data_IF_080122761294
#
_entry.id   IF_080122761294
#
_cell.length_a   1.000
_cell.length_b   1.000
_cell.length_c   1.000
_cell.angle_alpha   90.00
_cell.angle_beta   90.00
_cell.angle_gamma   90.00
#
_symmetry.space_group_name_H-M   'P 1'
#
loop_
_entity.id
_entity.type
_entity.pdbx_description
1 polymer ?
#
# COMPACT_ATOMS: atom_id res chain seq x y z
N UNK A 1 -12.91 29.12 12.78
CA UNK A 1 -13.23 29.23 11.01
C UNK A 1 -14.64 28.65 11.10
N UNK A 2 -15.53 29.22 11.39
CA UNK A 2 -17.05 28.17 11.02
C UNK A 2 -17.20 27.42 9.91
N UNK A 3 -16.56 27.14 9.52
CA UNK A 3 -17.13 26.34 8.26
C UNK A 3 -18.63 26.03 8.21
N UNK A 4 -19.72 26.65 7.53
CA UNK A 4 -21.24 26.34 7.50
C UNK A 4 -20.69 25.17 6.28
N UNK A 5 -20.85 23.42 6.26
CA UNK A 5 -20.33 22.88 5.01
C UNK A 5 -21.85 22.53 4.38
N UNK A 6 -21.93 22.69 3.16
CA UNK A 6 -23.02 22.71 2.47
C UNK A 6 -23.50 21.25 2.82
N UNK A 7 -24.41 20.03 3.06
CA UNK A 7 -24.66 19.25 3.24
C UNK A 7 -25.00 18.25 1.90
N UNK A 8 -25.55 18.90 0.70
CA UNK A 8 -25.06 18.59 -0.44
C UNK A 8 -23.65 17.97 -1.16
N UNK A 9 -22.71 18.81 -0.47
CA UNK A 9 -21.32 19.39 -1.00
C UNK A 9 -20.58 17.63 -0.61
N UNK A 10 -20.59 18.23 0.96
CA UNK A 10 -20.04 16.70 1.89
C UNK A 10 -20.43 15.70 1.32
N UNK A 11 -21.69 15.31 0.72
CA UNK A 11 -22.32 14.03 0.33
C UNK A 11 -21.20 13.64 -0.83
N UNK A 12 -21.36 14.60 -1.87
CA UNK A 12 -20.54 14.29 -2.89
C UNK A 12 -19.49 13.89 -3.13
N UNK A 13 -18.53 14.89 -2.11
CA UNK A 13 -17.05 14.64 -2.03
C UNK A 13 -16.72 12.92 -1.34
N UNK A 14 -17.57 13.09 0.16
CA UNK A 14 -17.74 11.92 0.68
C UNK A 14 -18.01 10.26 -0.25
N UNK A 15 -18.68 10.50 -1.61
CA UNK A 15 -18.92 9.38 -2.45
C UNK A 15 -17.92 9.77 -3.10
N UNK A 16 -17.22 10.65 -3.93
CA UNK A 16 -16.22 10.62 -4.52
C UNK A 16 -15.16 9.85 -4.15
N UNK A 17 -14.42 10.37 -3.01
CA UNK A 17 -13.85 10.13 -1.92
C UNK A 17 -13.63 8.46 -2.11
N UNK A 18 -14.58 8.20 -1.90
CA UNK A 18 -15.11 6.92 -1.26
C UNK A 18 -14.83 5.31 -2.20
N UNK A 19 -15.50 6.12 -3.81
CA UNK A 19 -15.30 5.52 -4.88
C UNK A 19 -13.46 5.52 -5.19
N UNK A 20 -12.37 6.66 -5.42
CA UNK A 20 -11.75 6.60 -5.29
C UNK A 20 -10.60 6.04 -4.55
N UNK A 21 -11.06 5.89 -3.24
CA UNK A 21 -10.39 4.59 -2.31
C UNK A 21 -10.43 3.52 -2.25
N UNK A 22 -11.62 3.33 -2.90
CA UNK A 22 -12.13 2.13 -3.58
C UNK A 22 -11.35 1.30 -4.43
N UNK A 23 -10.71 1.84 -5.63
CA UNK A 23 -10.02 1.41 -6.67
C UNK A 23 -8.78 1.60 -6.06
N UNK A 24 -8.35 2.49 -4.95
CA UNK A 24 -7.02 2.19 -4.74
C UNK A 24 -7.15 0.64 -3.80
N UNK A 25 -7.65 0.65 -2.85
CA UNK A 25 -7.85 -0.45 -2.11
C UNK A 25 -7.79 -1.93 -3.25
N UNK A 26 -8.59 -1.86 -4.33
CA UNK A 26 -7.94 -3.21 -5.47
C UNK A 26 -6.67 -2.93 -6.00
N UNK A 27 -6.12 -2.08 -6.23
CA UNK A 27 -4.36 -2.04 -7.04
C UNK A 27 -3.82 -2.56 -5.29
N UNK A 28 -3.97 -1.66 -4.43
CA UNK A 28 -3.56 -2.41 -3.10
C UNK A 28 -3.51 -4.26 -2.52
N UNK A 29 -4.92 -4.71 -2.91
CA UNK A 29 -4.77 -6.46 -2.88
C UNK A 29 -3.94 -6.22 -4.08
N UNK A 30 -4.17 -6.30 -5.09
CA UNK A 30 -3.57 -7.07 -6.56
C UNK A 30 -2.22 -7.16 -6.34
N UNK A 31 -1.59 -5.73 -6.22
CA UNK A 31 0.09 -5.56 -5.52
C UNK A 31 0.40 -6.50 -4.53
N UNK A 32 -0.80 -6.61 -3.51
CA UNK A 32 -0.33 -7.63 -1.99
C UNK A 32 -0.33 -9.11 -2.83
N UNK A 33 -1.23 -9.78 -3.55
CA UNK A 33 -1.42 -11.02 -4.50
C UNK A 33 -0.42 -11.01 -4.86
N UNK A 34 -0.40 -10.20 -6.33
CA UNK A 34 1.07 -10.63 -6.97
C UNK A 34 2.45 -11.31 -6.00
N UNK A 35 2.78 -9.83 -5.27
CA UNK A 35 3.92 -10.60 -4.25
C UNK A 35 3.72 -11.85 -3.61
N UNK A 36 2.46 -11.92 -2.71
CA UNK A 36 2.24 -13.46 -2.43
C UNK A 36 2.30 -14.54 -2.72
N UNK A 37 2.17 -14.71 -4.28
CA UNK A 37 2.56 -15.58 -5.15
C UNK A 37 3.52 -15.81 -5.48
N UNK A 38 4.85 -15.10 -6.05
CA UNK A 38 6.22 -15.06 -5.86
C UNK A 38 6.84 -15.81 -4.80
N UNK A 39 6.52 -15.09 -3.56
CA UNK A 39 6.34 -16.00 -2.44
C UNK A 39 6.33 -17.02 -1.95
N UNK A 40 5.38 -17.95 -2.70
CA UNK A 40 4.47 -18.86 -2.77
C UNK A 40 5.83 -20.61 -2.74
N UNK A 41 7.22 -19.52 -3.44
CA UNK A 41 7.77 -20.83 -4.44
C UNK A 41 9.33 -20.90 -3.23
N UNK A 42 9.70 -20.21 -2.75
CA UNK A 42 11.25 -19.82 -1.66
C UNK A 42 10.94 -20.13 -0.44
N UNK A 43 10.18 -20.43 0.35
CA UNK A 43 8.73 -20.39 1.23
C UNK A 43 10.11 -21.29 2.49
N UNK A 44 11.34 -21.35 2.19
CA UNK A 44 12.23 -21.72 3.87
C UNK A 44 13.47 -21.28 4.00
N UNK A 45 13.69 -19.96 3.57
CA UNK A 45 15.05 -19.70 4.30
C UNK A 45 14.88 -18.27 4.16
N UNK A 46 14.01 -17.80 3.46
CA UNK A 46 14.46 -15.77 3.59
C UNK A 46 13.43 -15.41 4.69
N UNK A 47 13.89 -14.55 6.08
CA UNK A 47 13.46 -13.87 7.23
C UNK A 47 11.67 -13.48 7.20
N UNK A 48 11.14 -14.04 8.32
CA UNK A 48 9.62 -13.73 8.57
C UNK A 48 9.40 -12.07 8.27
N UNK A 49 10.24 -11.11 8.09
CA UNK A 49 9.69 -10.03 7.69
C UNK A 49 9.12 -9.90 5.93
N UNK A 50 9.55 -10.59 5.44
CA UNK A 50 9.20 -10.42 3.67
C UNK A 50 7.87 -10.92 3.87
N UNK A 51 7.36 -11.87 4.56
CA UNK A 51 5.74 -12.55 4.63
C UNK A 51 4.96 -11.80 5.21
N UNK A 52 5.22 -11.10 6.11
CA UNK A 52 4.38 -9.72 6.97
C UNK A 52 4.19 -9.25 6.08
N UNK A 53 4.78 -8.45 5.12
CA UNK A 53 4.63 -7.31 4.52
C UNK A 53 3.47 -7.11 3.35
N UNK A 54 3.45 -7.91 2.13
CA UNK A 54 2.18 -8.61 1.40
C UNK A 54 1.14 -9.38 2.35
N UNK A 55 0.81 -10.01 3.29
CA UNK A 55 -0.15 -10.36 3.98
C UNK A 55 -0.78 -9.24 5.07
N UNK A 56 -0.08 -8.21 5.36
CA UNK A 56 -0.34 -6.75 5.72
C UNK A 56 -1.07 -5.94 4.58
N UNK A 57 -0.06 -5.70 3.60
CA UNK A 57 -1.22 -4.82 2.52
C UNK A 57 -2.59 -5.90 2.04
N UNK A 58 -2.60 -7.15 2.14
CA UNK A 58 -3.84 -7.59 1.71
C UNK A 58 -4.99 -7.35 2.90
N UNK A 59 -4.25 -7.48 3.93
CA UNK A 59 -5.40 -7.32 5.07
C UNK A 59 -6.28 -6.07 5.13
N UNK A 60 -4.69 -4.93 4.89
CA UNK A 60 -5.08 -3.89 4.79
C UNK A 60 -6.33 -3.40 3.56
N UNK A 61 -5.53 -3.91 2.36
CA UNK A 61 -6.85 -3.25 1.35
C UNK A 61 -7.60 -3.75 1.49
N UNK A 62 -8.10 -4.83 1.67
CA UNK A 62 -9.52 -5.97 2.33
C UNK A 62 -10.60 -4.45 3.25
N UNK A 63 -9.88 -3.67 4.68
CA UNK A 63 -10.31 -3.57 5.25
C UNK A 63 -10.67 -2.15 4.36
N UNK A 64 -10.34 -1.54 3.90
CA UNK A 64 -10.58 -0.03 2.98
C UNK A 64 -11.15 -0.25 2.08
N UNK A 65 -11.36 -1.71 1.70
CA UNK A 65 -12.73 -2.17 0.13
C UNK A 65 -13.37 -1.99 1.47
N UNK A 66 -14.07 -2.32 2.62
CA UNK A 66 -15.22 -2.85 3.02
C UNK A 66 -15.31 -1.40 3.66
N UNK A 67 -14.39 -0.27 3.94
CA UNK A 67 -14.95 1.13 4.25
C UNK A 67 -14.92 2.13 3.04
N UNK A 68 -14.53 1.69 2.20
CA UNK A 68 -15.36 2.21 0.76
C UNK A 68 -16.95 2.07 0.89
N UNK A 69 -17.02 0.48 0.81
CA UNK A 69 -18.53 0.37 0.71
C UNK A 69 -19.31 0.89 2.12
N UNK A 70 -19.08 1.20 3.12
CA UNK A 70 -19.27 1.85 3.79
C UNK A 70 -19.78 3.49 4.14
N UNK A 71 -18.49 4.22 3.35
CA UNK A 71 -18.97 5.54 2.95
C UNK A 71 -19.99 5.33 1.96
N UNK A 72 -19.98 4.55 0.75
CA UNK A 72 -21.22 4.61 0.15
C UNK A 72 -22.93 4.82 1.09
N UNK A 73 -23.21 3.66 2.11
CA UNK A 73 -23.88 3.61 2.27
C UNK A 73 -23.55 4.79 3.60
N UNK A 74 -23.17 5.43 4.23
CA UNK A 74 -22.75 6.66 4.94
C UNK A 74 -23.30 7.97 4.37
N UNK A 75 -22.82 7.91 2.89
CA UNK A 75 -23.57 8.62 2.01
C UNK A 75 -25.26 9.31 2.40
N UNK A 76 -25.91 8.44 2.32
CA UNK A 76 -27.40 8.14 2.44
C UNK A 76 -27.90 8.32 3.77
N UNK A 77 -27.03 9.11 4.92
CA UNK A 77 -27.56 10.07 6.32
C UNK A 77 -27.89 11.29 6.00
N UNK A 78 -28.42 11.31 6.83
CA UNK A 78 -29.23 12.99 7.05
C UNK A 78 -28.21 13.82 7.77
N UNK A 79 -27.67 12.79 8.72
CA UNK A 79 -26.45 13.74 9.95
C UNK A 79 -25.25 13.92 9.05
N UNK A 80 -25.17 15.20 8.74
CA UNK A 80 -24.35 16.21 8.17
C UNK A 80 -22.52 15.43 9.77
N UNK A 81 -22.99 15.44 10.50
CA UNK A 81 -22.11 15.88 11.54
C UNK A 81 -21.03 14.19 11.49
N UNK A 82 -22.10 12.96 11.58
CA UNK A 82 -21.45 11.42 11.36
C UNK A 82 -21.07 11.53 9.74
N UNK A 83 -21.41 12.76 8.76
CA UNK A 83 -20.92 12.30 7.77
C UNK A 83 -19.46 12.93 7.74
N UNK A 84 -19.41 13.70 8.43
CA UNK A 84 -17.93 14.84 8.30
C UNK A 84 -16.77 13.70 9.47
N UNK A 85 -17.52 13.17 10.65
CA UNK A 85 -16.45 12.31 11.12
C UNK A 85 -16.16 11.39 10.33
N UNK A 86 -17.02 10.65 9.46
CA UNK A 86 -16.85 9.22 9.19
C UNK A 86 -15.88 9.82 7.97
N UNK A 87 -15.71 11.20 7.21
CA UNK A 87 -14.99 11.38 6.57
C UNK A 87 -13.16 11.88 6.92
N UNK A 88 -13.68 12.20 8.38
CA UNK A 88 -11.99 12.19 9.01
C UNK A 88 -11.51 11.28 8.75
N UNK A 89 -11.96 10.23 9.42
CA UNK A 89 -11.34 9.03 9.42
C UNK A 89 -10.79 8.06 8.47
N UNK A 90 -11.93 8.42 7.80
CA UNK A 90 -11.73 7.72 6.33
C UNK A 90 -10.39 8.39 5.69
N UNK A 91 -10.09 9.56 5.91
CA UNK A 91 -8.73 10.44 5.12
C UNK A 91 -7.58 10.16 6.11
N UNK A 92 -8.12 9.88 7.05
CA UNK A 92 -6.75 9.39 8.08
C UNK A 92 -6.41 7.95 7.91
N UNK A 93 -7.29 7.12 7.65
CA UNK A 93 -7.21 5.85 7.46
C UNK A 93 -5.92 5.84 6.20
N UNK A 94 -6.46 6.36 5.05
CA UNK A 94 -5.72 6.72 3.59
C UNK A 94 -4.58 7.04 3.94
N UNK A 95 -4.39 7.91 4.59
CA UNK A 95 -3.10 8.48 4.86
C UNK A 95 -2.23 7.74 5.68
N UNK A 96 -2.59 6.62 6.56
CA UNK A 96 -1.65 5.84 6.49
C UNK A 96 -1.30 4.64 6.06
N UNK A 97 -2.33 4.37 5.00
CA UNK A 97 -2.38 3.54 4.11
C UNK A 97 -1.03 3.64 2.55
N UNK A 98 -1.31 5.09 2.65
CA UNK A 98 -0.14 5.92 1.53
C UNK A 98 1.01 5.29 2.59
N UNK A 99 1.26 6.41 3.35
CA UNK A 99 2.42 5.99 4.20
C UNK A 99 3.67 4.97 4.18
N UNK A 100 2.50 3.50 4.66
CA UNK A 100 2.95 2.10 4.76
C UNK A 100 3.38 1.89 3.33
N UNK A 101 2.72 2.18 2.14
CA UNK A 101 3.00 1.34 1.01
C UNK A 101 3.94 2.80 0.59
N UNK A 102 4.16 3.58 0.82
CA UNK A 102 5.40 4.52 -0.10
C UNK A 102 6.80 3.31 0.88
N UNK A 103 6.81 3.74 1.87
CA UNK A 103 8.25 3.17 2.73
C UNK A 103 8.00 1.97 1.97
N UNK A 104 7.07 1.06 2.08
CA UNK A 104 7.21 -0.25 1.29
C UNK A 104 8.18 -0.34 0.14
N UNK A 105 7.49 0.55 -0.74
CA UNK A 105 8.43 1.26 -2.03
C UNK A 105 9.68 1.28 -2.53
N UNK A 106 9.68 2.36 -0.75
CA UNK A 106 11.41 2.66 -1.03
C UNK A 106 12.36 1.83 -0.23
N UNK A 107 12.07 1.36 0.52
CA UNK A 107 12.37 -0.27 1.07
C UNK A 107 12.80 -0.99 -0.34
N UNK A 108 11.78 -1.44 -0.71
CA UNK A 108 12.28 -2.74 -2.17
C UNK A 108 13.21 -1.82 -3.13
N UNK A 109 13.48 -0.28 -3.40
CA UNK A 109 14.28 0.09 -4.52
C UNK A 109 15.86 -0.05 -3.59
N UNK A 110 15.88 0.24 -2.50
CA UNK A 110 16.95 0.49 -1.34
C UNK A 110 17.04 -1.20 -1.72
N UNK A 111 16.65 -2.27 -1.69
CA UNK A 111 17.18 -3.69 -1.75
C UNK A 111 17.50 -3.85 -3.12
N UNK A 112 16.88 -3.42 -4.22
CA UNK A 112 17.26 -3.22 -5.46
C UNK A 112 18.70 -3.00 -6.11
N UNK A 113 19.00 -1.69 -5.05
CA UNK A 113 20.45 -0.70 -5.60
C UNK A 113 21.14 -1.33 -4.69
N UNK A 114 21.21 -1.92 -3.68
CA UNK A 114 22.38 -3.28 -3.22
C UNK A 114 22.58 -4.21 -3.67
N UNK A 115 21.77 -4.77 -4.45
CA UNK A 115 21.76 -6.14 -5.02
C UNK A 115 23.04 -5.93 -6.41
N UNK A 116 22.24 -4.81 -7.13
CA UNK A 116 23.40 -4.42 -8.69
C UNK A 116 24.24 -4.10 -8.20
N UNK A 117 24.82 -3.92 -7.26
CA UNK A 117 26.46 -3.26 -6.69
C UNK A 117 26.49 -4.65 -6.40
N UNK A 118 25.92 -5.50 -5.56
CA UNK A 118 27.14 -7.04 -5.43
C UNK A 118 27.29 -7.77 -6.75
N UNK A 119 26.42 -7.69 -7.53
CA UNK A 119 26.51 -8.47 -8.58
C UNK A 119 27.66 -7.79 -9.59
N UNK A 120 28.04 -6.58 -9.51
CA UNK A 120 28.88 -5.72 -10.25
C UNK A 120 30.27 -6.40 -9.32
N UNK A 121 30.27 -6.24 -8.25
CA UNK A 121 31.81 -6.49 -7.48
C UNK A 121 32.10 -8.12 -7.44
N UNK A 122 30.73 -8.99 -7.56
CA UNK A 122 31.41 -10.37 -7.36
C UNK A 122 31.71 -10.74 -9.02
N UNK A 123 31.12 -9.75 -10.43
CA UNK A 123 31.97 -10.23 -11.56
C UNK A 123 33.33 -9.45 -11.66
N UNK A 124 33.29 -9.05 -11.17
CA UNK A 124 34.66 -8.07 -11.20
C UNK A 124 35.58 -8.73 -10.49
N UNK A 125 35.65 -9.42 -9.17
CA UNK A 125 36.31 -10.44 -8.34
C UNK A 125 37.18 -11.61 -9.39
N UNK A 126 35.59 -12.08 -9.96
CA UNK A 126 35.83 -13.27 -10.80
C UNK A 126 36.95 -12.70 -11.80
N UNK A 127 36.89 -11.80 -12.68
CA UNK A 127 38.19 -11.51 -13.41
C UNK A 127 39.56 -11.39 -12.99
N UNK A 128 39.52 -10.64 -11.57
CA UNK A 128 41.25 -10.43 -11.52
C UNK A 128 41.56 -12.09 -11.14
N UNK A 129 40.87 -12.81 -10.45
CA UNK A 129 41.00 -14.01 -10.20
C UNK A 129 41.69 -15.06 -11.41
N UNK A 130 41.11 -14.57 -12.41
CA UNK A 130 41.37 -15.16 -13.51
C UNK A 130 42.34 -14.85 -13.92
N UNK A 131 43.13 -13.46 -13.86
CA UNK A 131 44.08 -12.75 -14.96
C UNK A 131 45.46 -13.14 -14.07
N UNK A 132 45.12 -13.76 -12.72
CA UNK A 132 46.45 -14.22 -11.63
C UNK A 132 46.28 -15.81 -11.53
N UNK A 133 45.75 -16.46 -12.93
CA UNK A 133 45.85 -17.73 -12.82
C UNK A 133 46.96 -18.37 -14.11
N UNK A 134 47.78 -17.19 -14.63
CA UNK A 134 48.23 -17.16 -15.91
C UNK A 134 49.81 -16.81 -15.83
#
# INVERSE_FOLDING_TARGET
MKFKPNGHILRIALTIFSVLFGILSITLITMGAIYFDELWWPRRYIGLDFVELPTLLIILGSLCLAMAVAGCIFAKTDNKTILLTFAGVLLTILCIVLAIGIISFINIEKHESGHSKRHRLISGDKREIFLTSF
#
